data_IF_654593205839
#
_entry.id   IF_654593205839
#
_cell.length_a   1.000
_cell.length_b   1.000
_cell.length_c   1.000
_cell.angle_alpha   90.00
_cell.angle_beta   90.00
_cell.angle_gamma   90.00
#
_symmetry.space_group_name_H-M   'P 1'
#
loop_
_entity.id
_entity.type
_entity.pdbx_description
1 polymer ?
#
# COMPACT_ATOMS: atom_id res chain seq x y z
N UNK A 1 -75.16 -82.15 7.52
CA UNK A 1 -75.15 -81.40 6.52
C UNK A 1 -74.68 -80.04 6.62
N UNK A 2 -73.31 -78.93 6.23
CA UNK A 2 -73.07 -77.65 6.56
C UNK A 2 -72.02 -77.54 7.48
N UNK A 3 -70.38 -78.25 7.03
CA UNK A 3 -69.45 -77.54 6.45
C UNK A 3 -68.49 -77.12 7.11
N UNK A 4 -67.23 -77.69 7.09
CA UNK A 4 -66.02 -77.62 7.19
C UNK A 4 -65.62 -75.76 6.77
N UNK A 5 -64.54 -75.11 6.87
CA UNK A 5 -63.17 -74.82 6.44
C UNK A 5 -62.72 -73.50 7.12
N UNK A 6 -61.72 -73.94 8.23
CA UNK A 6 -60.58 -73.25 8.78
C UNK A 6 -59.68 -72.45 7.63
N UNK A 7 -59.94 -71.25 7.15
CA UNK A 7 -59.13 -70.94 6.32
C UNK A 7 -57.55 -70.24 7.09
N UNK A 8 -56.69 -70.87 7.18
CA UNK A 8 -55.20 -70.72 6.93
C UNK A 8 -54.67 -69.65 6.42
N UNK A 9 -54.51 -68.69 6.10
CA UNK A 9 -53.90 -67.86 5.14
C UNK A 9 -53.04 -66.98 5.74
N UNK A 10 -51.52 -67.43 5.33
CA UNK A 10 -50.38 -66.63 5.10
C UNK A 10 -49.73 -67.33 4.06
N UNK A 11 -48.48 -66.97 2.97
CA UNK A 11 -47.83 -65.18 3.56
C UNK A 11 -47.97 -64.49 2.15
N UNK A 12 -48.00 -63.22 1.72
CA UNK A 12 -47.94 -62.12 0.74
C UNK A 12 -46.76 -61.37 2.16
N UNK A 13 -45.21 -61.49 1.62
CA UNK A 13 -43.86 -60.54 1.63
C UNK A 13 -44.26 -59.49 0.74
N UNK A 14 -45.29 -58.15 1.04
CA UNK A 14 -44.92 -57.38 0.02
C UNK A 14 -43.58 -56.52 0.29
N UNK A 15 -42.50 -56.74 -0.38
CA UNK A 15 -41.12 -56.01 -0.85
C UNK A 15 -41.48 -54.88 -1.34
N UNK A 16 -42.12 -53.60 -1.08
CA UNK A 16 -42.07 -52.50 -1.95
C UNK A 16 -41.16 -51.40 -1.39
N UNK A 17 -40.34 -51.45 -1.81
CA UNK A 17 -39.63 -50.06 -1.99
C UNK A 17 -38.84 -49.18 -0.80
N UNK A 18 -37.61 -50.40 -0.66
CA UNK A 18 -37.09 -49.09 0.14
C UNK A 18 -36.19 -47.98 -0.86
N UNK A 19 -37.43 -47.21 -0.95
CA UNK A 19 -36.00 -45.40 -1.86
C UNK A 19 -35.05 -45.36 -1.16
N UNK A 20 -33.90 -45.96 -1.73
CA UNK A 20 -32.23 -45.44 -1.11
C UNK A 20 -32.70 -43.80 -1.59
N UNK A 21 -33.10 -42.70 -0.66
CA UNK A 21 -32.71 -41.24 -0.92
C UNK A 21 -31.17 -41.54 -1.22
N UNK A 22 -30.99 -40.56 -2.25
CA UNK A 22 -29.22 -40.30 -2.08
C UNK A 22 -29.23 -39.72 -0.98
N UNK A 23 -28.17 -39.99 0.17
CA UNK A 23 -27.68 -38.58 1.04
C UNK A 23 -26.94 -38.11 0.58
N UNK A 24 -27.56 -36.53 0.48
CA UNK A 24 -27.32 -35.40 0.12
C UNK A 24 -26.15 -35.10 0.86
N UNK A 25 -24.41 -35.62 0.50
CA UNK A 25 -23.25 -35.35 1.41
C UNK A 25 -23.51 -33.42 1.39
N UNK A 26 -23.74 -33.55 2.65
CA UNK A 26 -23.49 -32.27 3.19
C UNK A 26 -22.15 -31.53 2.99
N UNK A 27 -21.33 -31.15 1.46
CA UNK A 27 -20.57 -30.34 1.28
C UNK A 27 -19.83 -29.44 2.01
N UNK A 28 -18.94 -29.77 3.57
CA UNK A 28 -18.94 -28.50 4.02
C UNK A 28 -17.92 -27.50 3.60
N UNK A 29 -18.58 -26.25 3.22
CA UNK A 29 -17.99 -24.94 2.65
C UNK A 29 -16.85 -25.10 2.86
N UNK A 30 -15.30 -25.25 2.31
CA UNK A 30 -14.43 -25.12 2.73
C UNK A 30 -13.41 -23.86 2.96
N UNK A 31 -14.16 -22.77 4.18
CA UNK A 31 -13.64 -21.49 4.04
C UNK A 31 -12.31 -21.18 2.83
N UNK A 32 -12.46 -20.46 1.93
CA UNK A 32 -11.21 -20.26 1.32
C UNK A 32 -10.34 -18.99 1.94
N UNK A 33 -9.00 -19.69 2.86
CA UNK A 33 -8.30 -18.67 3.60
C UNK A 33 -7.68 -17.71 2.31
N UNK A 34 -7.78 -18.20 0.91
CA UNK A 34 -6.74 -16.98 0.02
C UNK A 34 -7.41 -15.34 -0.12
N UNK A 35 -8.67 -15.14 -0.01
CA UNK A 35 -9.09 -14.37 -0.50
C UNK A 35 -9.14 -13.42 0.90
N UNK A 36 -8.67 -14.52 2.11
CA UNK A 36 -8.42 -13.43 3.45
C UNK A 36 -7.16 -12.83 3.68
N UNK A 37 -6.19 -13.70 2.62
CA UNK A 37 -4.91 -13.02 2.93
C UNK A 37 -4.47 -12.31 2.09
N UNK A 38 -5.21 -12.17 0.73
CA UNK A 38 -5.08 -11.37 -0.18
C UNK A 38 -5.49 -9.51 0.05
N UNK A 39 -6.67 -9.74 0.61
CA UNK A 39 -7.28 -9.08 1.96
C UNK A 39 -6.48 -7.58 2.34
N UNK A 40 -6.10 -8.72 3.05
CA UNK A 40 -4.83 -8.04 4.25
C UNK A 40 -3.43 -7.84 3.71
N UNK A 41 -3.06 -8.46 2.92
CA UNK A 41 -2.12 -7.29 2.31
C UNK A 41 -2.01 -6.22 1.37
N UNK A 42 -3.37 -6.08 0.74
CA UNK A 42 -3.79 -5.26 0.37
C UNK A 42 -4.08 -3.71 1.39
N UNK A 43 -4.84 -4.26 2.44
CA UNK A 43 -4.82 -3.37 3.61
C UNK A 43 -3.44 -3.02 4.37
N UNK A 44 -2.34 -3.53 4.37
CA UNK A 44 -1.43 -3.04 4.78
C UNK A 44 -0.32 -1.77 3.66
N UNK A 45 -0.86 -2.21 2.69
CA UNK A 45 -0.27 -1.41 0.87
C UNK A 45 -1.06 0.13 1.69
N UNK A 46 -2.43 -0.16 1.42
CA UNK A 46 -3.00 1.20 1.46
C UNK A 46 -2.48 1.64 2.95
N UNK A 47 -2.11 1.23 3.64
CA UNK A 47 -1.97 2.02 5.13
C UNK A 47 -0.48 2.48 5.20
N UNK A 48 0.41 1.51 4.42
CA UNK A 48 1.50 2.13 4.13
C UNK A 48 1.74 3.39 3.24
N UNK A 49 1.03 3.54 2.60
CA UNK A 49 0.84 4.26 0.85
C UNK A 49 0.52 5.06 1.67
N UNK A 50 -0.82 5.56 2.53
CA UNK A 50 -1.36 6.06 3.03
C UNK A 50 -0.33 7.14 3.95
N UNK A 51 0.20 6.39 4.98
CA UNK A 51 1.22 7.08 5.65
C UNK A 51 2.59 7.85 5.32
N UNK A 52 2.45 7.10 4.07
CA UNK A 52 4.02 7.43 3.34
C UNK A 52 3.70 9.14 2.48
N UNK A 53 2.09 8.71 1.96
CA UNK A 53 1.94 10.38 1.59
C UNK A 53 1.41 11.33 2.17
N UNK A 54 1.05 10.92 3.53
CA UNK A 54 0.58 11.96 4.61
C UNK A 54 1.87 12.23 5.14
N UNK A 55 2.64 11.37 5.68
CA UNK A 55 4.05 11.77 6.51
C UNK A 55 5.00 12.49 5.63
N UNK A 56 4.57 13.05 4.19
CA UNK A 56 5.58 13.33 3.40
C UNK A 56 4.77 14.89 3.33
N UNK A 57 3.66 15.05 3.43
CA UNK A 57 2.74 16.35 3.14
C UNK A 57 3.01 17.51 4.25
N UNK A 58 3.25 16.78 5.73
CA UNK A 58 2.87 17.54 6.83
C UNK A 58 4.79 18.06 6.77
N UNK A 59 5.68 17.19 6.72
CA UNK A 59 7.10 18.09 6.38
C UNK A 59 7.20 19.00 5.19
N UNK A 60 6.12 18.84 4.39
CA UNK A 60 6.17 20.38 3.14
C UNK A 60 5.58 20.93 3.26
N UNK A 61 4.47 20.96 4.32
CA UNK A 61 3.35 22.09 4.83
C UNK A 61 4.29 22.81 5.71
N UNK A 62 5.09 22.65 6.49
CA UNK A 62 5.74 23.17 7.71
C UNK A 62 7.27 23.97 6.96
N UNK A 63 7.33 23.43 5.95
CA UNK A 63 8.86 24.04 5.06
C UNK A 63 8.19 25.37 4.17
N UNK A 64 6.97 25.21 3.73
CA UNK A 64 5.89 26.07 3.04
C UNK A 64 5.80 27.44 3.70
N UNK A 65 5.33 26.96 5.04
CA UNK A 65 4.71 27.89 5.39
C UNK A 65 6.56 28.92 6.48
N UNK A 66 7.02 28.09 6.85
CA UNK A 66 8.77 28.90 6.97
C UNK A 66 8.91 30.25 5.41
N UNK A 67 8.67 29.36 4.53
CA UNK A 67 8.99 30.06 3.39
C UNK A 67 7.87 30.95 2.85
N UNK A 68 6.73 31.32 3.09
CA UNK A 68 5.42 31.98 3.04
C UNK A 68 5.90 33.06 3.64
N UNK A 69 6.23 32.98 4.96
CA UNK A 69 6.54 34.40 5.81
C UNK A 69 8.47 35.28 5.60
N UNK A 70 9.02 34.53 4.89
CA UNK A 70 10.25 35.11 4.21
C UNK A 70 9.91 36.32 3.21
N UNK A 71 10.50 37.35 3.53
CA UNK A 71 10.24 38.53 3.06
C UNK A 71 11.85 38.48 1.73
N UNK A 72 11.28 39.02 0.45
CA UNK A 72 12.50 39.23 -0.67
C UNK A 72 13.60 40.06 0.39
N UNK A 73 13.30 41.03 1.15
CA UNK A 73 14.46 41.70 1.86
C UNK A 73 15.29 40.80 2.92
N UNK A 74 14.83 39.90 3.29
CA UNK A 74 15.61 38.43 4.21
C UNK A 74 15.98 37.52 3.46
N UNK A 75 15.52 37.39 1.75
CA UNK A 75 16.44 36.51 0.87
C UNK A 75 17.91 37.11 0.73
N UNK A 76 17.29 38.15 0.33
CA UNK A 76 18.59 38.78 -0.47
C UNK A 76 20.11 39.33 0.73
N UNK A 77 19.37 39.39 2.39
CA UNK A 77 20.42 39.58 3.12
C UNK A 77 21.16 37.91 3.59
N UNK A 78 20.28 37.04 3.32
CA UNK A 78 20.73 35.43 3.95
C UNK A 78 21.86 35.26 2.76
N UNK A 79 23.08 34.17 3.01
CA UNK A 79 23.74 34.03 2.25
C UNK A 79 23.38 32.56 1.65
N UNK A 80 23.36 32.55 0.57
CA UNK A 80 23.42 30.96 -0.49
C UNK A 80 24.36 30.16 0.14
N UNK A 81 24.68 29.60 0.88
CA UNK A 81 25.00 28.40 1.67
C UNK A 81 24.83 27.19 0.59
N UNK A 82 23.84 26.76 -0.30
CA UNK A 82 23.82 26.45 -1.24
C UNK A 82 24.43 25.95 -2.38
N UNK A 83 24.86 27.24 -3.07
CA UNK A 83 25.55 27.83 -4.16
C UNK A 83 27.56 27.71 -3.86
N UNK A 84 27.38 28.16 -1.87
CA UNK A 84 28.88 27.96 -2.12
C UNK A 84 29.44 26.27 -2.02
N UNK A 85 28.30 25.87 -1.47
CA UNK A 85 29.11 24.36 -1.13
C UNK A 85 28.86 24.02 -2.90
N UNK A 86 28.04 23.99 -3.77
CA UNK A 86 28.29 23.46 -5.48
C UNK A 86 29.52 23.89 -5.72
N UNK A 87 29.85 24.92 -5.24
CA UNK A 87 30.97 25.44 -5.99
C UNK A 87 32.38 24.94 -5.56
N UNK A 88 32.65 24.10 -4.46
CA UNK A 88 33.23 23.23 -4.21
C UNK A 88 33.68 21.99 -4.95
N UNK A 89 34.59 22.11 -5.57
CA UNK A 89 35.31 21.51 -6.72
C UNK A 89 36.86 21.63 -6.49
N UNK A 90 36.82 19.67 -6.74
CA UNK A 90 38.45 19.56 -7.03
C UNK A 90 38.83 20.57 -8.04
N UNK A 91 40.55 20.80 -8.57
CA UNK A 91 40.99 21.57 -9.79
C UNK A 91 41.19 20.15 -10.65
N UNK A 92 41.71 18.93 -10.34
CA UNK A 92 42.16 17.52 -10.70
C UNK A 92 41.14 16.89 -11.71
N UNK A 93 41.69 16.33 -12.56
CA UNK A 93 41.38 15.35 -13.72
C UNK A 93 41.41 13.97 -13.39
N UNK A 94 41.80 13.57 -12.33
CA UNK A 94 42.35 12.59 -11.95
C UNK A 94 40.76 11.57 -11.49
N UNK A 95 40.46 10.59 -12.10
CA UNK A 95 39.17 9.85 -12.08
C UNK A 95 37.99 10.26 -10.16
N UNK A 96 39.72 9.15 -9.37
CA UNK A 96 39.00 9.09 -8.00
C UNK A 96 38.34 11.16 -7.53
N UNK A 97 39.28 11.51 -8.30
CA UNK A 97 38.94 13.27 -7.46
C UNK A 97 37.45 13.64 -8.15
N UNK A 98 37.06 13.27 -9.01
CA UNK A 98 35.69 13.85 -9.85
C UNK A 98 34.82 12.86 -9.26
N UNK A 99 35.44 11.40 -9.46
CA UNK A 99 34.32 10.74 -8.28
C UNK A 99 33.87 11.38 -6.68
N UNK A 100 35.53 12.13 -5.95
CA UNK A 100 34.72 12.48 -4.88
C UNK A 100 33.89 13.63 -4.78
N UNK A 101 34.06 14.66 -5.98
CA UNK A 101 33.01 16.13 -6.16
C UNK A 101 31.77 15.63 -6.74
N UNK A 102 31.72 14.68 -7.62
CA UNK A 102 30.35 14.39 -7.66
C UNK A 102 29.50 13.56 -6.35
N UNK A 103 30.38 13.14 -5.99
CA UNK A 103 29.48 11.88 -3.84
C UNK A 103 29.15 13.64 -3.09
N UNK A 104 30.17 14.65 -3.25
CA UNK A 104 29.92 16.06 -2.56
C UNK A 104 28.81 16.50 -2.83
N UNK A 105 28.03 16.73 -4.52
CA UNK A 105 27.15 17.10 -4.80
C UNK A 105 25.90 16.95 -4.62
N UNK A 106 25.42 17.85 -3.56
CA UNK A 106 24.00 18.04 -2.83
C UNK A 106 23.34 18.73 -3.44
N UNK A 107 21.73 18.11 -3.80
CA UNK A 107 21.00 18.80 -4.36
C UNK A 107 20.00 18.90 -3.40
N UNK A 108 19.64 18.28 -2.20
CA UNK A 108 18.39 18.12 -0.80
C UNK A 108 17.77 19.52 -0.72
N UNK A 109 18.72 20.59 -0.78
CA UNK A 109 18.24 21.83 -0.66
C UNK A 109 18.12 22.86 -1.51
N UNK A 110 17.96 22.01 -2.79
CA UNK A 110 17.63 22.95 -4.03
C UNK A 110 16.09 23.26 -4.51
N UNK A 111 15.14 22.65 -3.85
CA UNK A 111 13.89 23.31 -4.42
C UNK A 111 13.10 24.26 -2.44
N UNK A 112 14.06 24.60 -2.02
CA UNK A 112 13.69 25.72 -1.07
C UNK A 112 14.83 26.98 -1.35
N UNK A 113 15.54 27.18 -2.56
CA UNK A 113 16.44 27.34 -2.74
C UNK A 113 15.56 28.42 -4.25
N UNK A 114 14.80 27.20 -5.05
CA UNK A 114 14.02 27.99 -6.04
C UNK A 114 13.21 28.52 -5.46
N UNK A 115 12.13 27.74 -4.63
CA UNK A 115 11.11 28.59 -3.85
C UNK A 115 11.36 29.94 -3.25
N UNK A 116 12.42 30.55 -2.93
CA UNK A 116 13.06 31.57 -2.12
C UNK A 116 13.06 32.49 -3.63
N UNK A 117 14.05 32.00 -4.81
CA UNK A 117 13.28 32.76 -6.35
C UNK A 117 12.13 33.11 -7.13
N UNK A 118 10.75 32.00 -6.49
CA UNK A 118 9.61 32.39 -6.74
C UNK A 118 9.20 34.09 -6.03
N UNK A 119 9.62 34.04 -4.52
CA UNK A 119 9.65 34.90 -3.82
C UNK A 119 10.07 36.51 -4.36
N UNK A 120 11.55 35.96 -4.51
CA UNK A 120 11.97 37.33 -5.02
C UNK A 120 12.02 37.87 -6.45
N UNK A 121 11.45 37.06 -7.02
CA UNK A 121 10.79 37.81 -8.35
C UNK A 121 9.05 37.98 -8.54
N UNK A 122 8.07 37.43 -7.23
CA UNK A 122 7.12 37.64 -6.87
C UNK A 122 6.22 36.84 -7.81
N UNK A 123 6.51 35.51 -8.31
CA UNK A 123 5.53 34.53 -9.35
C UNK A 123 5.06 33.28 -8.48
#
# INVERSE_FOLDING_TARGET
MEENFNQNNSPEINMQGVSEQPQQTMNAEKKSVGPIIGIAIIVVIIIFGGLYYWGGKINNEELRQAQENTTPEEILNQQDTSVESLQVQSTSDEITDIEADLNLTDLDDLDAELGNIDIELGL
#
